data_IF_489168750178
#
_entry.id   IF_489168750178
#
_cell.length_a   1.000
_cell.length_b   1.000
_cell.length_c   1.000
_cell.angle_alpha   90.00
_cell.angle_beta   90.00
_cell.angle_gamma   90.00
#
_symmetry.space_group_name_H-M   'P 1'
#
loop_
_entity.id
_entity.type
_entity.pdbx_description
1 polymer ?
#
# COMPACT_ATOMS: atom_id res chain seq x y z
N UNK A 1 -13.11 6.14 -4.79
CA UNK A 1 -12.91 5.66 -3.80
C UNK A 1 -11.94 5.93 -2.85
N UNK A 2 -11.44 5.18 -1.46
CA UNK A 2 -10.50 5.45 -0.66
C UNK A 2 -9.29 4.56 -0.29
N UNK A 3 -8.10 5.07 -0.94
CA UNK A 3 -7.02 4.26 -0.67
C UNK A 3 -6.11 4.14 0.25
N UNK A 4 -6.14 3.51 0.62
CA UNK A 4 -5.10 3.50 2.21
C UNK A 4 -3.41 2.85 1.52
N UNK A 5 -2.23 3.77 2.11
CA UNK A 5 -1.18 3.52 1.71
C UNK A 5 -0.41 3.04 3.00
N UNK A 6 0.16 2.06 2.86
CA UNK A 6 1.25 1.53 3.66
C UNK A 6 2.54 2.12 3.16
N UNK A 7 3.45 2.55 3.44
CA UNK A 7 4.76 3.19 3.66
C UNK A 7 4.85 4.07 2.18
N UNK A 8 5.38 5.35 2.04
CA UNK A 8 5.51 6.58 1.41
C UNK A 8 6.86 6.22 0.88
N UNK A 9 7.62 5.71 -0.01
CA UNK A 9 8.82 5.44 -0.71
C UNK A 9 8.02 5.61 -1.84
N UNK A 10 9.07 5.33 -2.57
CA UNK A 10 9.34 5.99 -4.14
C UNK A 10 7.69 5.36 -4.33
N UNK A 11 7.76 3.79 -4.47
CA UNK A 11 6.42 2.87 -5.20
C UNK A 11 4.70 3.58 -4.03
N UNK A 12 5.02 3.30 -3.14
CA UNK A 12 3.52 3.93 -2.24
C UNK A 12 3.79 5.43 -2.15
N UNK A 13 4.93 6.24 -2.51
CA UNK A 13 4.10 7.82 -2.89
C UNK A 13 4.00 7.89 -4.40
N UNK A 14 4.41 6.74 -5.08
CA UNK A 14 3.76 7.08 -6.48
C UNK A 14 2.49 6.86 -6.75
N UNK A 15 2.22 5.53 -5.57
CA UNK A 15 0.43 5.51 -6.17
C UNK A 15 -0.47 6.66 -5.59
N UNK A 16 -0.46 7.18 -4.06
CA UNK A 16 -0.36 8.10 -3.50
C UNK A 16 -0.46 9.44 -4.43
N UNK A 17 0.08 10.00 -5.28
CA UNK A 17 0.08 10.81 -6.23
C UNK A 17 -1.00 10.36 -7.21
N UNK A 18 -0.85 9.54 -7.91
CA UNK A 18 -1.37 8.69 -9.20
C UNK A 18 -2.98 9.14 -8.47
N UNK A 19 -3.46 8.45 -7.65
CA UNK A 19 -4.98 7.86 -6.99
C UNK A 19 -5.26 9.83 -6.13
N UNK A 20 -4.48 10.16 -5.90
CA UNK A 20 -4.90 12.07 -5.59
C UNK A 20 -5.46 12.97 -6.67
N UNK A 21 -4.27 12.84 -7.99
CA UNK A 21 -4.90 13.32 -9.15
C UNK A 21 -6.15 12.93 -9.63
N UNK A 22 -6.02 11.57 -9.55
CA UNK A 22 -7.20 10.63 -10.33
C UNK A 22 -8.66 11.22 -9.61
N UNK A 23 -8.30 11.84 -8.35
CA UNK A 23 -9.70 12.04 -7.30
C UNK A 23 -10.04 11.57 -6.28
N UNK A 24 -9.14 10.53 -6.25
CA UNK A 24 -9.55 9.25 -4.79
C UNK A 24 -8.98 9.97 -3.45
N UNK A 25 -9.76 9.82 -2.80
CA UNK A 25 -9.16 9.92 -0.88
C UNK A 25 -8.29 9.37 -0.93
N UNK A 26 -7.18 10.13 -0.11
CA UNK A 26 -5.85 8.81 -0.09
C UNK A 26 -5.28 9.19 1.43
N UNK A 27 -5.26 7.82 2.31
CA UNK A 27 -4.82 7.90 3.16
C UNK A 27 -3.70 7.02 3.57
N UNK A 28 -2.29 7.75 4.41
CA UNK A 28 -1.28 7.18 4.50
C UNK A 28 -0.59 6.74 5.63
N UNK A 29 0.30 5.64 5.67
CA UNK A 29 1.04 5.38 7.60
C UNK A 29 2.50 4.98 6.28
N UNK A 30 3.12 5.92 7.58
CA UNK A 30 4.78 5.64 7.62
C UNK A 30 5.30 5.98 9.14
N UNK A 31 6.20 4.79 8.55
CA UNK A 31 7.20 5.32 10.54
C UNK A 31 7.94 6.44 10.53
N UNK A 32 8.22 7.10 9.21
CA UNK A 32 9.08 8.10 9.19
C UNK A 32 7.80 9.79 9.48
N UNK A 33 7.84 10.19 10.17
CA UNK A 33 6.79 11.24 10.76
C UNK A 33 6.79 12.38 9.36
N UNK A 34 8.40 12.67 9.27
CA UNK A 34 8.97 13.64 8.31
C UNK A 34 8.16 13.52 7.24
N UNK A 35 8.23 12.18 6.81
CA UNK A 35 7.81 12.20 5.44
C UNK A 35 6.72 11.88 5.09
N UNK A 36 5.84 11.32 6.09
CA UNK A 36 4.26 11.43 6.66
C UNK A 36 3.88 12.80 6.05
N UNK A 37 4.26 13.61 6.79
CA UNK A 37 3.87 15.31 6.78
C UNK A 37 4.06 16.27 5.94
N UNK A 38 5.62 15.55 5.45
CA UNK A 38 5.62 16.00 3.31
C UNK A 38 4.53 15.67 2.76
N UNK A 39 4.55 14.58 2.66
CA UNK A 39 2.99 13.82 1.82
C UNK A 39 1.89 14.60 2.11
N UNK A 40 1.72 14.87 2.80
CA UNK A 40 0.64 15.85 3.31
C UNK A 40 0.63 17.28 2.93
N UNK A 41 1.83 17.88 3.49
CA UNK A 41 1.84 19.04 2.80
C UNK A 41 2.28 19.57 0.82
N UNK A 42 2.38 18.25 0.56
CA UNK A 42 2.49 18.32 -1.07
C UNK A 42 1.28 18.07 -1.96
N UNK A 43 0.18 17.55 -1.10
CA UNK A 43 -0.97 17.13 -1.36
C UNK A 43 -1.02 15.93 -1.88
N UNK A 44 -0.40 14.99 -1.52
CA UNK A 44 -0.39 13.86 -2.02
C UNK A 44 -1.09 12.36 -1.23
N UNK A 45 -1.52 13.02 -0.22
CA UNK A 45 -2.04 12.59 1.04
C UNK A 45 -3.02 13.58 1.81
N UNK A 46 -4.27 12.91 1.88
CA UNK A 46 -5.40 13.45 2.65
C UNK A 46 -5.29 13.48 4.15
N UNK A 47 -4.73 12.12 4.86
CA UNK A 47 -4.84 11.92 5.78
C UNK A 47 -4.18 11.47 6.27
N UNK A 48 -4.09 10.84 7.62
CA UNK A 48 -3.89 9.25 8.26
C UNK A 48 -4.31 8.11 8.03
N UNK A 49 -4.10 7.11 7.67
CA UNK A 49 -4.45 5.99 7.61
C UNK A 49 -3.98 5.51 9.21
N UNK A 50 -4.67 5.23 9.88
CA UNK A 50 -5.19 4.80 11.09
C UNK A 50 -6.18 3.12 11.41
N UNK A 51 -6.05 2.82 12.76
CA UNK A 51 -6.99 1.22 12.99
C UNK A 51 -8.00 1.10 12.44
N UNK A 52 -8.52 3.01 12.71
CA UNK A 52 -10.41 3.42 12.70
C UNK A 52 -11.03 3.05 10.99
N UNK A 53 -9.58 3.86 10.52
CA UNK A 53 -9.72 3.96 8.97
C UNK A 53 -9.35 3.11 8.03
N UNK A 54 -8.84 1.78 8.33
CA UNK A 54 -8.45 0.50 7.58
C UNK A 54 -9.46 0.37 7.15
N UNK A 55 -10.84 0.01 7.75
CA UNK A 55 -12.20 -0.62 7.37
C UNK A 55 -13.12 0.10 6.65
N UNK A 56 -13.03 1.46 6.20
CA UNK A 56 -13.59 2.20 5.39
C UNK A 56 -12.98 2.38 4.17
N UNK A 57 -11.33 2.15 3.96
CA UNK A 57 -10.57 1.90 2.71
C UNK A 57 -11.56 1.04 1.48
N UNK A 58 -11.36 1.21 0.21
CA UNK A 58 -11.84 -0.10 -1.07
C UNK A 58 -10.45 -0.52 -1.29
N UNK A 59 -8.98 0.31 -1.28
CA UNK A 59 -8.05 -0.57 -1.10
C UNK A 59 -7.07 0.11 -0.44
N UNK A 60 -6.07 -1.32 0.21
CA UNK A 60 -4.95 -0.71 0.49
C UNK A 60 -3.61 -1.55 0.28
N UNK A 61 -2.87 -0.63 0.25
CA UNK A 61 -1.76 -0.63 -0.79
C UNK A 61 -0.48 -0.78 0.50
N UNK A 62 0.59 -1.80 0.13
CA UNK A 62 1.35 -2.20 1.60
C UNK A 62 2.49 -2.03 0.21
N UNK A 63 3.38 -1.21 0.55
CA UNK A 63 4.30 -1.16 -0.66
C UNK A 63 5.79 -0.58 0.29
N UNK A 64 5.90 -1.44 1.37
CA UNK A 64 7.01 -1.57 2.12
C UNK A 64 8.03 -3.03 1.93
N UNK A 65 9.16 -3.12 2.65
CA UNK A 65 10.04 -4.26 1.96
C UNK A 65 8.99 -5.48 3.18
N UNK A 66 8.97 -6.49 2.49
CA UNK A 66 8.35 -7.95 3.07
C UNK A 66 8.18 -8.12 4.17
N UNK A 67 9.04 -7.68 5.19
CA UNK A 67 8.96 -8.17 7.05
C UNK A 67 8.55 -7.47 7.14
N UNK A 68 8.60 -6.38 6.70
CA UNK A 68 7.55 -5.07 7.03
C UNK A 68 6.35 -5.35 7.10
N UNK A 69 6.11 -5.50 5.43
CA UNK A 69 4.70 -5.80 5.14
C UNK A 69 3.79 -7.13 6.19
N UNK A 70 4.72 -8.21 6.29
CA UNK A 70 3.78 -9.21 6.84
C UNK A 70 4.23 -8.83 8.65
N UNK A 71 4.77 -7.80 9.20
CA UNK A 71 4.42 -7.34 10.24
C UNK A 71 3.74 -6.48 10.44
N UNK A 72 3.12 -5.77 9.75
CA UNK A 72 1.89 -4.80 9.46
C UNK A 72 0.25 -5.37 9.29
N UNK A 73 0.32 -6.60 9.01
CA UNK A 73 -0.34 -7.08 8.27
C UNK A 73 -1.10 -8.12 9.56
N UNK A 74 0.15 -8.41 10.16
CA UNK A 74 -0.28 -9.11 11.97
C UNK A 74 -0.56 -7.95 12.32
N UNK A 75 0.03 -7.46 12.27
CA UNK A 75 -0.65 -6.36 14.00
C UNK A 75 -2.03 -5.41 13.66
N UNK A 76 -1.74 -5.12 12.62
CA UNK A 76 -3.54 -4.69 12.31
C UNK A 76 -4.37 -5.30 11.11
N UNK A 77 -4.09 -6.68 10.59
CA UNK A 77 -4.79 -7.57 10.11
C UNK A 77 -6.53 -7.25 10.82
N UNK A 78 -6.70 -7.22 11.82
CA UNK A 78 -7.79 -7.57 12.53
C UNK A 78 -8.84 -6.45 12.42
N UNK A 79 -7.92 -5.51 12.18
CA UNK A 79 -8.98 -3.91 11.75
C UNK A 79 -9.32 -3.41 10.72
N UNK A 80 -8.56 -4.41 9.55
CA UNK A 80 -9.67 -4.22 8.04
C UNK A 80 -10.80 -4.56 7.53
N UNK A 81 -10.97 -5.78 8.03
CA UNK A 81 -12.67 -6.07 7.83
C UNK A 81 -12.39 -6.69 6.10
N UNK A 82 -13.97 -7.27 5.44
CA UNK A 82 -14.31 -7.80 4.31
C UNK A 82 -14.11 -6.63 3.04
N UNK A 83 -14.53 -5.57 3.52
CA UNK A 83 -14.34 -4.21 2.18
C UNK A 83 -13.25 -4.74 1.43
N UNK A 84 -11.99 -3.94 1.71
CA UNK A 84 -11.01 -3.55 1.18
C UNK A 84 -10.50 -5.01 0.65
N UNK A 85 -9.82 -4.29 -0.65
CA UNK A 85 -8.24 -5.27 -1.13
C UNK A 85 -7.10 -4.97 -0.93
N UNK A 86 -6.88 -5.87 -0.24
CA UNK A 86 -5.25 -5.77 0.19
C UNK A 86 -4.34 -6.26 -0.80
N UNK A 87 -3.28 -5.23 -1.22
CA UNK A 87 -2.55 -5.51 -2.20
C UNK A 87 -1.12 -5.41 -2.07
N UNK A 88 -0.14 -6.05 -1.60
CA UNK A 88 1.04 -5.97 -1.37
C UNK A 88 2.39 -5.65 -3.15
N UNK A 89 3.15 -5.04 -2.46
CA UNK A 89 3.49 -4.27 -3.69
C UNK A 89 5.02 -4.89 -3.64
N UNK A 90 5.41 -6.09 -3.12
CA UNK A 90 6.95 -6.49 -2.79
C UNK A 90 7.29 -7.31 -4.30
N UNK A 91 9.07 -6.99 -4.26
CA UNK A 91 8.95 -7.98 -5.53
C UNK A 91 9.14 -9.55 -4.98
N UNK A 92 9.17 -9.97 -4.01
CA UNK A 92 9.46 -11.18 -3.62
C UNK A 92 8.13 -11.68 -3.20
N UNK A 93 7.16 -12.47 -4.23
CA UNK A 93 5.75 -13.10 -3.43
C UNK A 93 6.38 -14.41 -2.59
N UNK A 94 7.20 -15.39 -2.81
CA UNK A 94 6.67 -16.44 -1.91
C UNK A 94 6.72 -16.43 -0.54
N UNK A 95 7.84 -15.66 0.45
CA UNK A 95 8.03 -15.32 1.52
C UNK A 95 6.06 -14.44 1.95
N UNK A 96 6.26 -13.79 1.22
CA UNK A 96 5.17 -12.57 1.79
C UNK A 96 4.13 -13.25 1.42
N UNK A 97 3.65 -13.90 0.45
CA UNK A 97 2.30 -14.74 0.47
C UNK A 97 1.77 -15.71 1.04
N UNK A 98 3.33 -16.69 1.58
CA UNK A 98 2.94 -17.57 2.47
C UNK A 98 2.52 -17.17 3.86
N UNK A 99 2.84 -16.16 4.04
CA UNK A 99 2.61 -15.76 5.64
C UNK A 99 1.24 -14.71 5.63
N UNK A 100 0.71 -13.65 4.11
CA UNK A 100 -0.18 -13.14 4.22
C UNK A 100 -1.34 -13.69 3.91
N UNK A 101 -1.72 -14.39 3.53
CA UNK A 101 -2.64 -15.44 2.69
C UNK A 101 -3.34 -16.15 4.08
N UNK A 102 -2.50 -16.53 4.83
CA UNK A 102 -3.44 -17.36 6.61
C UNK A 102 -3.81 -16.37 6.98
N UNK A 103 -2.81 -15.05 7.26
CA UNK A 103 -3.46 -14.08 7.47
C UNK A 103 -4.86 -13.26 7.40
N UNK A 104 -4.63 -13.33 6.03
CA UNK A 104 -5.71 -12.72 5.76
C UNK A 104 -7.30 -13.67 5.56
N UNK A 105 -7.08 -15.08 5.71
CA UNK A 105 -7.95 -15.87 6.15
C UNK A 105 -8.56 -15.87 7.54
N UNK A 106 -7.11 -16.00 8.30
CA UNK A 106 -8.16 -15.59 9.76
C UNK A 106 -8.49 -14.47 10.25
N UNK A 107 -8.03 -13.41 9.53
CA UNK A 107 -9.08 -11.95 9.79
C UNK A 107 -9.91 -11.75 9.01
N UNK A 108 -9.99 -12.46 8.11
CA UNK A 108 -11.07 -12.37 7.15
C UNK A 108 -10.97 -10.89 6.47
N UNK A 109 -10.26 -10.53 5.75
CA UNK A 109 -9.94 -10.05 4.48
C UNK A 109 -9.34 -10.63 3.08
N UNK A 110 -9.96 -9.58 2.65
CA UNK A 110 -9.19 -9.81 0.72
C UNK A 110 -7.47 -9.63 0.28
N UNK A 111 -6.47 -10.10 0.44
CA UNK A 111 -5.73 -10.74 -0.20
C UNK A 111 -5.29 -10.23 -1.28
N UNK A 112 -4.20 -10.04 -1.98
CA UNK A 112 -4.16 -10.22 -3.46
C UNK A 112 -2.38 -10.18 -3.38
N UNK A 113 -1.39 -11.04 -3.73
CA UNK A 113 -0.14 -10.36 -3.71
C UNK A 113 -0.13 -9.66 -5.21
N UNK A 114 0.60 -8.51 -5.24
CA UNK A 114 1.40 -7.72 -6.40
C UNK A 114 2.50 -6.98 -6.32
N UNK A 115 2.61 -7.35 -7.81
CA UNK A 115 4.67 -7.05 -8.32
C UNK A 115 4.07 -5.91 -9.18
N UNK A 116 3.92 -4.13 -8.98
CA UNK A 116 4.35 -3.41 -10.12
C UNK A 116 5.52 -3.38 -10.72
N UNK A 117 5.85 -3.63 -11.75
CA UNK A 117 6.98 -3.74 -12.59
C UNK A 117 7.33 -2.39 -13.06
N UNK A 118 7.70 -1.62 -12.50
CA UNK A 118 7.92 0.00 -13.05
C UNK A 118 9.00 0.25 -11.57
N UNK A 119 9.51 1.47 -11.45
CA UNK A 119 10.16 2.29 -10.63
C UNK A 119 11.40 2.12 -11.70
N UNK A 120 12.44 3.19 -10.91
CA UNK A 120 13.65 3.76 -11.12
C UNK A 120 14.73 3.54 -10.15
N UNK A 121 16.27 3.72 -10.33
CA UNK A 121 17.33 3.33 -9.67
C UNK A 121 17.31 4.54 -8.15
N UNK A 122 15.97 5.22 -8.50
CA UNK A 122 16.40 5.96 -6.94
C UNK A 122 15.09 5.67 -5.89
N UNK A 123 15.58 6.08 -4.77
CA UNK A 123 14.72 5.66 -4.04
C UNK A 123 14.18 6.83 -2.90
N UNK A 124 13.08 6.46 -2.51
CA UNK A 124 12.25 7.47 -1.44
C UNK A 124 10.91 8.20 -2.38
N UNK A 125 10.21 8.92 -1.14
CA UNK A 125 9.17 9.78 -1.83
C UNK A 125 9.91 11.01 -2.39
N UNK A 126 10.68 11.37 -2.27
CA UNK A 126 11.00 12.38 -3.40
C UNK A 126 11.30 12.37 -4.17
N UNK A 127 11.54 10.79 -4.98
CA UNK A 127 11.40 10.73 -6.49
C UNK A 127 10.17 9.97 -6.82
N UNK A 128 9.28 9.97 -6.08
CA UNK A 128 8.03 9.42 -6.41
C UNK A 128 7.15 10.44 -7.77
N UNK A 129 6.60 9.93 -8.19
CA UNK A 129 5.51 10.74 -9.39
C UNK A 129 4.61 9.67 -9.78
N UNK A 130 3.25 10.51 -9.81
CA UNK A 130 2.13 10.31 -10.33
C UNK A 130 2.13 9.46 -11.39
N UNK A 131 3.05 9.39 -12.51
CA UNK A 131 3.37 8.80 -13.72
C UNK A 131 4.16 7.71 -13.70
N UNK A 132 4.31 7.18 -12.62
CA UNK A 132 5.53 5.78 -12.69
C UNK A 132 5.04 5.04 -13.32
N UNK A 133 3.74 4.57 -13.24
CA UNK A 133 3.05 3.66 -13.47
C UNK A 133 2.76 3.48 -15.15
N UNK A 134 2.83 4.36 -15.34
CA UNK A 134 2.10 4.85 -16.99
C UNK A 134 3.12 3.67 -17.36
N UNK A 135 2.01 2.49 -18.29
CA UNK A 135 2.57 1.48 -19.33
C UNK A 135 3.15 0.33 -18.38
N UNK A 136 3.61 0.36 -17.16
CA UNK A 136 3.95 -0.32 -16.29
C UNK A 136 2.83 -2.05 -16.70
N UNK A 137 3.40 -2.77 -16.20
CA UNK A 137 3.04 -4.39 -15.72
C UNK A 137 2.88 -4.31 -14.09
N UNK A 138 1.82 -4.87 -14.20
CA UNK A 138 1.32 -5.27 -12.44
C UNK A 138 1.17 -6.75 -12.59
N UNK A 139 2.21 -7.83 -11.97
CA UNK A 139 1.98 -8.72 -12.00
C UNK A 139 1.00 -8.96 -10.53
N UNK A 140 0.19 -10.19 -10.58
CA UNK A 140 -0.34 -10.66 -9.61
C UNK A 140 -0.54 -11.83 -9.14
N UNK A 141 -1.01 -12.14 -8.06
CA UNK A 141 -1.22 -13.51 -7.13
C UNK A 141 -2.31 -13.48 -6.43
N UNK A 142 -3.06 -14.68 -6.58
CA UNK A 142 -4.31 -15.22 -5.61
C UNK A 142 -4.26 -16.64 -5.27
N UNK A 143 -4.78 -16.42 -3.71
CA UNK A 143 -5.10 -18.08 -3.57
C UNK A 143 -6.61 -18.85 -3.86
N UNK A 144 -6.49 -18.45 -5.14
CA UNK A 144 -7.71 -18.99 -5.74
C UNK A 144 -7.31 -20.59 -6.12
#
# INVERSE_FOLDING_TARGET
>A
MTVGIVGLGLIGGSFAKAYHEAGHRVLAFDTDQSVFDFAVLSSAVDDLLSEESLSSCDLILIAVYPSAAVDYLRQHGAHIGPKPVVIDCCGTKRLVCDACFPLAKEYGFTYLGGHPMAGTHNSGFKYATPTMFHNACLLYTSDA
#
